data_IF_161176932175
#
_entry.id   IF_161176932175
#
_cell.length_a   1.000
_cell.length_b   1.000
_cell.length_c   1.000
_cell.angle_alpha   90.00
_cell.angle_beta   90.00
_cell.angle_gamma   90.00
#
_symmetry.space_group_name_H-M   'P 1'
#
loop_
_entity.id
_entity.type
_entity.pdbx_description
1 polymer ?
#
# COMPACT_ATOMS: atom_id res chain seq x y z
N UNK A 1 -7.09 -14.59 -16.48
CA UNK A 1 -5.49 -13.22 -16.19
C UNK A 1 -6.69 -12.27 -16.67
N UNK A 2 -6.69 -10.88 -16.05
CA UNK A 2 -6.83 -10.22 -16.84
C UNK A 2 -5.98 -9.57 -17.80
N UNK A 3 -7.40 -8.69 -18.59
CA UNK A 3 -6.37 -8.34 -20.00
C UNK A 3 -6.58 -6.51 -19.95
N UNK A 4 -7.13 -6.20 -19.24
CA UNK A 4 -7.28 -4.64 -19.54
C UNK A 4 -6.91 -3.91 -17.54
N UNK A 5 -6.74 -2.51 -17.53
CA UNK A 5 -6.44 -1.93 -16.47
C UNK A 5 -7.55 -1.59 -15.58
N UNK A 6 -7.63 -1.84 -14.18
CA UNK A 6 -8.41 -1.58 -13.22
C UNK A 6 -8.36 -2.46 -12.15
N UNK A 7 -8.90 -1.36 -10.83
CA UNK A 7 -9.69 -2.67 -9.94
C UNK A 7 -10.39 -3.64 -10.16
N UNK A 8 -9.97 -5.24 -9.85
CA UNK A 8 -11.00 -5.83 -10.05
C UNK A 8 -11.45 -6.76 -8.78
N UNK A 9 -12.90 -6.92 -8.53
CA UNK A 9 -13.09 -8.08 -7.35
C UNK A 9 -12.92 -9.60 -7.21
N UNK A 10 -11.23 -10.18 -8.40
CA UNK A 10 -10.82 -11.03 -8.42
C UNK A 10 -9.15 -10.90 -7.10
N UNK A 11 -9.64 -11.22 -5.95
CA UNK A 11 -8.79 -10.98 -4.58
C UNK A 11 -8.78 -12.69 -4.09
N UNK A 12 -7.54 -12.68 -3.39
CA UNK A 12 -7.30 -13.84 -2.97
C UNK A 12 -8.42 -14.41 -1.99
N UNK A 13 -8.62 -15.55 -1.92
CA UNK A 13 -9.19 -16.65 -0.99
C UNK A 13 -8.18 -16.97 0.33
N UNK A 14 -8.37 -16.17 1.64
CA UNK A 14 -7.91 -16.68 2.68
C UNK A 14 -7.38 -18.35 3.13
N UNK A 15 -7.50 -19.32 2.25
CA UNK A 15 -7.07 -20.34 2.56
C UNK A 15 -5.44 -20.80 2.77
N UNK A 16 -5.44 -21.90 2.91
CA UNK A 16 -3.60 -22.22 3.74
C UNK A 16 -3.65 -22.36 2.45
N UNK A 17 -3.54 -22.87 1.56
CA UNK A 17 -3.14 -23.04 0.21
C UNK A 17 -2.45 -21.54 -0.63
N UNK A 18 -3.67 -20.44 -0.19
CA UNK A 18 -2.85 -19.33 -0.91
C UNK A 18 -2.22 -19.03 -0.16
N UNK A 19 -1.93 -18.77 1.25
CA UNK A 19 -0.95 -18.51 1.70
C UNK A 19 0.65 -19.11 2.33
N UNK A 20 0.62 -20.85 1.80
CA UNK A 20 1.25 -20.83 1.26
C UNK A 20 2.00 -21.17 0.08
N UNK A 21 1.28 -20.85 -0.88
CA UNK A 21 1.80 -20.01 -2.47
C UNK A 21 2.22 -18.91 -2.14
N UNK A 22 2.12 -17.78 -1.41
CA UNK A 22 2.39 -16.65 -0.98
C UNK A 22 3.60 -16.59 -0.22
N UNK A 23 3.53 -16.89 0.50
CA UNK A 23 4.93 -17.59 1.94
C UNK A 23 6.07 -18.03 0.39
N UNK A 24 5.57 -19.28 -0.64
CA UNK A 24 7.02 -19.51 -1.59
C UNK A 24 7.46 -18.18 -2.84
N UNK A 25 6.21 -17.85 -2.74
CA UNK A 25 6.80 -16.49 -3.52
C UNK A 25 7.05 -15.67 -2.19
N UNK A 26 7.31 -15.05 -1.42
CA UNK A 26 7.77 -14.31 -0.66
C UNK A 26 9.53 -14.60 0.15
N UNK A 27 9.57 -16.33 -0.40
CA UNK A 27 10.79 -16.51 -0.05
C UNK A 27 11.92 -16.16 -1.01
N UNK A 28 11.25 -16.45 -2.11
CA UNK A 28 12.05 -15.92 -3.67
C UNK A 28 12.41 -14.56 -3.32
N UNK A 29 11.13 -13.45 -2.94
CA UNK A 29 11.43 -11.97 -3.26
C UNK A 29 12.38 -12.16 -1.68
N UNK A 30 12.54 -12.27 -1.01
CA UNK A 30 13.42 -12.35 0.17
C UNK A 30 15.01 -12.58 -0.12
N UNK A 31 15.04 -13.89 -0.85
CA UNK A 31 16.85 -14.03 -1.19
C UNK A 31 16.93 -13.21 -1.84
N UNK A 32 15.94 -12.37 -3.11
CA UNK A 32 16.41 -11.01 -3.91
C UNK A 32 16.97 -9.86 -3.44
N UNK A 33 16.03 -9.86 -2.85
CA UNK A 33 16.35 -8.40 -2.04
C UNK A 33 16.50 -8.11 -0.73
N UNK A 34 17.74 -7.81 -0.07
CA UNK A 34 18.08 -7.77 1.09
C UNK A 34 17.33 -6.83 1.94
N UNK A 35 16.46 -5.63 1.56
CA UNK A 35 15.79 -4.80 2.07
C UNK A 35 15.26 -5.27 3.45
N UNK A 36 15.35 -4.66 4.70
CA UNK A 36 14.56 -4.81 6.12
C UNK A 36 13.02 -5.04 5.61
N UNK A 37 12.57 -3.60 4.56
CA UNK A 37 11.10 -4.06 4.44
C UNK A 37 10.85 -4.61 3.44
N UNK A 38 9.53 -5.66 3.17
CA UNK A 38 8.68 -6.10 2.12
C UNK A 38 7.43 -5.05 1.62
N UNK A 39 7.32 -4.62 0.51
CA UNK A 39 6.22 -3.92 0.69
C UNK A 39 4.81 -5.40 -0.01
N UNK A 40 3.86 -5.35 0.69
CA UNK A 40 2.73 -5.97 0.36
C UNK A 40 1.47 -5.72 -0.26
N UNK A 41 1.32 -4.71 -0.86
CA UNK A 41 0.23 -3.95 -1.69
C UNK A 41 -0.55 -3.47 -0.45
N UNK A 42 -1.79 -4.35 -0.50
CA UNK A 42 -2.76 -4.13 0.57
C UNK A 42 -3.32 -3.11 -0.15
N UNK A 43 -3.48 -2.41 -0.78
CA UNK A 43 -4.74 -1.09 -1.63
C UNK A 43 -5.41 -1.86 -1.95
N UNK A 44 -6.28 -1.06 -2.68
CA UNK A 44 -7.74 -1.29 -3.81
C UNK A 44 -8.34 -2.69 -3.41
N UNK A 45 -8.47 -3.45 -2.24
CA UNK A 45 -9.34 -4.77 -2.53
C UNK A 45 -10.49 -4.88 -2.41
N UNK A 46 -11.59 -4.75 -3.28
CA UNK A 46 -12.59 -5.07 -2.89
C UNK A 46 -13.42 -6.08 -2.30
N UNK A 47 -13.86 -5.81 -1.22
CA UNK A 47 -14.87 -6.58 -0.79
C UNK A 47 -15.81 -7.43 -1.21
N UNK A 48 -16.47 -7.46 -2.50
CA UNK A 48 -17.72 -8.14 -2.88
C UNK A 48 -17.75 -9.61 -2.90
N UNK A 49 -16.58 -9.96 -3.41
CA UNK A 49 -16.07 -11.72 -3.74
C UNK A 49 -16.26 -12.02 -2.39
N UNK A 50 -15.55 -11.87 -0.99
CA UNK A 50 -15.45 -12.09 0.19
C UNK A 50 -16.92 -12.19 0.61
N UNK A 51 -17.59 -10.91 0.41
CA UNK A 51 -19.01 -10.84 1.08
C UNK A 51 -19.75 -12.27 0.33
N UNK A 52 -19.33 -12.22 -0.72
CA UNK A 52 -20.44 -13.49 -1.37
C UNK A 52 -19.92 -14.85 -0.90
N UNK A 53 -18.48 -15.03 -0.64
CA UNK A 53 -17.97 -16.75 -0.31
C UNK A 53 -18.73 -17.09 0.67
N UNK A 54 -19.05 -18.08 1.08
CA UNK A 54 -19.75 -19.11 2.15
C UNK A 54 -18.37 -19.26 2.86
N UNK A 55 -17.45 -19.75 2.48
CA UNK A 55 -15.53 -19.84 3.55
C UNK A 55 -15.66 -18.72 3.64
N UNK A 56 -14.98 -17.14 3.16
CA UNK A 56 -15.06 -16.33 3.67
C UNK A 56 -15.57 -15.79 5.04
N UNK A 57 -17.13 -15.92 4.80
CA UNK A 57 -18.30 -15.35 5.65
C UNK A 57 -18.32 -16.32 7.12
N UNK A 58 -17.58 -17.92 6.63
CA UNK A 58 -17.48 -19.00 8.04
C UNK A 58 -16.28 -18.35 8.50
N UNK A 59 -15.31 -18.27 7.83
CA UNK A 59 -13.85 -17.44 8.37
C UNK A 59 -13.80 -16.63 9.52
N UNK A 60 -14.90 -15.68 9.08
CA UNK A 60 -15.02 -14.34 9.64
C UNK A 60 -15.84 -14.43 11.04
N UNK A 61 -16.75 -15.64 11.04
CA UNK A 61 -17.35 -16.20 11.96
C UNK A 61 -15.95 -17.02 13.13
N UNK A 62 -15.83 -17.50 12.44
CA UNK A 62 -14.54 -18.90 13.10
C UNK A 62 -13.33 -17.84 14.11
N UNK A 63 -13.37 -16.81 13.18
CA UNK A 63 -12.17 -16.04 13.78
C UNK A 63 -12.57 -14.69 14.77
N UNK A 64 -13.58 -14.52 15.00
CA UNK A 64 -14.26 -13.51 15.47
C UNK A 64 -13.91 -11.86 14.97
N UNK A 65 -13.99 -12.47 13.88
CA UNK A 65 -13.55 -10.67 12.97
C UNK A 65 -15.14 -10.05 12.69
N UNK A 66 -15.01 -8.75 12.70
CA UNK A 66 -15.65 -7.92 12.46
C UNK A 66 -16.46 -8.08 11.26
N UNK A 67 -15.73 -8.27 9.74
CA UNK A 67 -16.82 -7.90 8.47
C UNK A 67 -15.59 -8.45 8.22
N UNK A 68 -15.25 -8.00 6.30
CA UNK A 68 -14.63 -8.13 4.89
C UNK A 68 -12.75 -7.38 5.15
N UNK A 69 -13.30 -6.41 6.21
CA UNK A 69 -12.12 -5.04 6.61
C UNK A 69 -11.00 -5.97 7.48
N UNK A 70 -11.85 -6.36 8.50
CA UNK A 70 -11.31 -7.58 9.43
C UNK A 70 -10.48 -8.69 9.03
N UNK A 71 -11.39 -9.13 8.08
CA UNK A 71 -10.82 -10.57 7.01
C UNK A 71 -9.82 -9.95 6.39
N UNK A 72 -9.30 -9.06 6.04
CA UNK A 72 -8.33 -7.94 5.13
C UNK A 72 -7.20 -8.02 6.57
N UNK A 73 -7.22 -7.27 7.91
CA UNK A 73 -5.95 -7.41 8.51
C UNK A 73 -6.12 -8.60 8.93
N UNK A 74 -6.77 -9.61 8.96
CA UNK A 74 -6.39 -11.33 9.47
C UNK A 74 -5.44 -11.95 8.17
N UNK A 75 -5.64 -11.25 7.42
CA UNK A 75 -4.85 -11.72 5.95
C UNK A 75 -3.78 -11.51 6.12
N UNK A 76 -3.53 -9.84 6.63
CA UNK A 76 -2.44 -9.16 6.09
C UNK A 76 -1.29 -9.56 7.91
N UNK A 77 -2.47 -9.89 8.37
CA UNK A 77 -1.13 -10.13 9.86
C UNK A 77 -0.56 -11.77 9.52
N UNK A 78 -1.41 -12.26 8.75
CA UNK A 78 -0.64 -13.64 8.90
C UNK A 78 0.19 -14.00 7.67
N UNK A 79 0.48 -12.51 6.81
CA UNK A 79 1.62 -12.35 5.98
C UNK A 79 2.70 -11.60 6.69
N UNK A 80 2.56 -10.92 7.46
CA UNK A 80 3.30 -10.43 8.29
C UNK A 80 4.14 -10.66 9.14
N UNK A 81 3.61 -11.72 9.96
CA UNK A 81 3.74 -13.31 11.01
C UNK A 81 4.93 -13.67 10.26
N UNK A 82 4.81 -13.93 8.86
CA UNK A 82 5.31 -15.00 8.16
C UNK A 82 7.16 -13.88 7.48
N UNK A 83 7.08 -12.93 7.42
CA UNK A 83 7.86 -12.45 6.89
C UNK A 83 8.52 -11.55 8.10
N UNK A 84 7.99 -11.58 9.36
CA UNK A 84 8.70 -11.03 10.94
C UNK A 84 9.52 -12.50 10.94
N UNK A 85 9.12 -13.62 10.90
CA UNK A 85 9.80 -14.83 10.67
C UNK A 85 10.68 -14.85 10.21
N UNK A 86 11.32 -14.26 9.19
CA UNK A 86 12.29 -14.11 8.10
C UNK A 86 13.80 -12.98 8.13
N UNK A 87 12.78 -12.55 9.67
CA UNK A 87 13.90 -11.05 10.37
C UNK A 87 13.37 -9.74 9.38
N UNK A 88 12.08 -9.92 8.96
CA UNK A 88 11.74 -8.64 7.94
C UNK A 88 10.59 -8.07 8.69
N UNK A 89 10.68 -6.74 8.15
CA UNK A 89 9.17 -5.62 7.94
C UNK A 89 8.12 -5.69 7.02
N UNK A 90 6.81 -5.48 6.88
CA UNK A 90 5.74 -5.14 5.78
C UNK A 90 5.95 -3.91 5.90
N UNK A 91 5.80 -3.72 4.39
CA UNK A 91 4.95 -1.95 4.52
C UNK A 91 4.01 -2.11 3.70
N UNK A 92 2.54 -1.32 3.58
CA UNK A 92 1.58 -1.75 3.44
C UNK A 92 1.23 -0.38 2.66
N UNK A 93 0.41 -0.10 1.62
CA UNK A 93 -0.63 0.86 1.51
C UNK A 93 -1.51 1.25 2.43
N UNK A 94 -1.76 2.22 2.34
CA UNK A 94 -3.05 2.85 4.20
C UNK A 94 -4.31 2.17 4.51
N UNK A 95 -4.50 1.09 2.95
CA UNK A 95 -6.22 0.61 3.48
C UNK A 95 -5.17 -0.62 4.32
N UNK A 96 -4.52 -0.65 4.56
CA UNK A 96 -3.97 -1.65 5.47
C UNK A 96 -4.09 -1.30 6.85
N UNK A 97 -4.63 0.06 7.23
CA UNK A 97 -5.29 0.70 8.44
C UNK A 97 -6.30 0.09 8.78
N UNK A 98 -7.12 -0.46 7.32
CA UNK A 98 -8.56 -1.43 7.90
C UNK A 98 -9.35 -1.93 7.85
N UNK A 99 -9.50 -2.56 9.43
CA UNK A 99 -9.99 -3.34 10.00
C UNK A 99 -8.68 -3.69 11.07
N UNK A 100 -7.86 -2.93 11.36
CA UNK A 100 -7.00 -3.07 12.43
C UNK A 100 -5.62 -3.05 11.66
N UNK A 101 -4.09 -2.65 12.20
CA UNK A 101 -3.09 -2.46 11.51
C UNK A 101 -2.47 -3.50 12.42
N UNK A 102 -1.46 -4.39 11.44
CA UNK A 102 -0.67 -5.25 11.99
C UNK A 102 0.83 -4.96 12.96
N UNK A 103 1.23 -5.15 14.26
CA UNK A 103 1.58 -5.03 15.19
C UNK A 103 2.95 -4.29 14.41
N UNK A 104 3.86 -4.69 13.77
CA UNK A 104 5.03 -4.55 13.04
C UNK A 104 5.04 -3.75 11.73
N UNK A 105 3.70 -3.20 11.44
CA UNK A 105 3.56 -2.83 9.52
C UNK A 105 4.07 -1.67 9.61
N UNK A 106 4.77 -1.21 8.47
CA UNK A 106 4.83 0.45 8.18
C UNK A 106 3.99 0.94 7.41
N UNK A 107 3.15 1.80 7.35
CA UNK A 107 2.16 2.40 6.49
C UNK A 107 2.46 3.43 5.64
N UNK A 108 2.37 3.38 4.01
CA UNK A 108 2.72 3.91 3.31
C UNK A 108 1.37 4.81 2.70
N UNK A 109 1.39 6.10 2.98
CA UNK A 109 0.20 6.70 2.94
C UNK A 109 -0.36 7.35 1.51
N UNK A 110 -0.71 7.13 0.99
CA UNK A 110 -1.06 7.81 -0.25
C UNK A 110 -1.86 8.58 -1.23
N UNK A 111 -3.21 7.67 -0.08
CA UNK A 111 -4.71 8.49 -0.94
C UNK A 111 -4.74 10.35 -0.15
N UNK A 112 -3.51 10.43 0.79
CA UNK A 112 -3.79 11.61 1.22
C UNK A 112 -2.40 11.50 2.42
N UNK A 113 -2.72 12.36 3.52
CA UNK A 113 -1.81 12.43 4.78
C UNK A 113 -2.42 11.79 6.04
N UNK A 114 -3.99 11.65 5.76
CA UNK A 114 -4.82 11.11 7.21
C UNK A 114 -4.43 9.74 7.22
N UNK A 115 -4.01 8.91 6.34
CA UNK A 115 -3.64 7.44 6.60
C UNK A 115 -2.24 7.72 7.51
N UNK A 116 -1.81 8.18 6.97
CA UNK A 116 0.19 8.26 8.02
C UNK A 116 -0.08 9.09 8.72
N UNK A 117 -0.91 9.90 9.24
CA UNK A 117 -1.35 10.51 10.32
C UNK A 117 -1.85 9.74 11.64
N UNK A 118 -2.68 8.76 11.16
CA UNK A 118 -3.54 8.03 11.78
C UNK A 118 -1.92 6.85 12.41
N UNK A 119 -1.79 6.51 11.07
CA UNK A 119 -0.69 5.63 11.51
C UNK A 119 0.79 5.84 12.62
N UNK A 120 1.17 7.30 12.55
CA UNK A 120 2.04 7.79 13.76
C UNK A 120 1.35 7.83 14.68
N UNK A 121 0.28 8.97 15.10
CA UNK A 121 -0.58 8.06 16.15
C UNK A 121 -0.83 6.79 17.23
N UNK A 122 -0.72 5.87 16.06
CA UNK A 122 -0.75 4.43 16.92
C UNK A 122 0.70 3.97 17.06
N UNK A 123 1.48 4.67 16.60
CA UNK A 123 3.24 4.61 17.07
C UNK A 123 3.98 3.55 16.13
N UNK A 124 3.18 2.99 14.43
CA UNK A 124 3.51 2.87 13.70
C UNK A 124 4.48 3.44 12.43
N UNK A 125 5.57 3.56 12.20
CA UNK A 125 6.30 3.88 11.39
C UNK A 125 5.67 4.34 9.88
N UNK A 126 5.87 5.51 8.92
CA UNK A 126 5.19 5.73 8.09
C UNK A 126 5.84 6.61 6.71
N UNK A 127 6.02 6.17 5.66
CA UNK A 127 6.13 6.92 4.62
C UNK A 127 5.12 7.42 4.02
N UNK A 128 5.39 9.03 3.81
CA UNK A 128 4.81 9.59 3.13
C UNK A 128 4.24 9.83 1.44
N UNK A 129 3.42 9.14 0.63
CA UNK A 129 3.46 9.04 -0.74
C UNK A 129 1.81 9.87 -1.61
N UNK A 130 1.59 11.33 -0.58
CA UNK A 130 0.35 11.41 -1.14
C UNK A 130 0.43 11.51 -2.81
N UNK A 131 -0.61 11.39 -3.11
CA UNK A 131 -1.21 11.19 -4.92
C UNK A 131 -1.17 13.08 -5.14
N UNK A 132 -1.23 13.87 -4.33
CA UNK A 132 -1.53 15.49 -4.58
C UNK A 132 0.00 15.96 -4.52
N UNK A 133 0.97 15.31 -4.30
CA UNK A 133 2.19 16.06 -3.96
C UNK A 133 3.63 14.81 -4.77
N UNK A 134 3.44 13.68 -4.47
CA UNK A 134 4.26 12.54 -4.57
C UNK A 134 4.35 11.72 -5.77
N UNK A 135 2.87 11.76 -6.76
CA UNK A 135 2.42 11.46 -8.19
C UNK A 135 3.01 11.90 -9.20
N UNK A 136 4.71 11.04 -9.44
CA UNK A 136 5.20 11.92 -10.65
C UNK A 136 4.97 11.27 -11.85
N UNK A 137 3.92 10.48 -11.93
CA UNK A 137 3.08 10.12 -13.36
C UNK A 137 1.93 10.86 -13.77
N UNK A 138 1.66 11.92 -12.80
CA UNK A 138 0.99 12.85 -12.96
C UNK A 138 1.16 13.90 -14.64
N UNK A 139 0.21 14.39 -15.21
CA UNK A 139 1.19 15.66 -16.13
C UNK A 139 1.60 16.87 -15.54
N UNK A 140 2.52 16.96 -15.16
CA UNK A 140 3.44 17.96 -14.88
C UNK A 140 3.40 19.59 -15.50
N UNK A 141 2.62 19.71 -17.11
CA UNK A 141 2.16 20.95 -17.83
C UNK A 141 0.68 20.67 -18.27
N UNK A 142 0.01 21.29 -17.85
CA UNK A 142 -1.24 22.00 -18.48
C UNK A 142 -1.52 21.55 -20.14
N UNK A 143 -0.07 21.91 -20.95
CA UNK A 143 -0.53 21.44 -22.41
C UNK A 143 0.27 20.13 -22.28
N UNK A 144 0.05 19.38 -21.81
CA UNK A 144 1.09 18.20 -21.83
C UNK A 144 0.85 17.20 -23.62
N UNK A 145 1.65 17.25 -24.03
CA UNK A 145 1.62 16.46 -25.20
C UNK A 145 1.43 15.12 -25.40
N UNK A 146 2.12 14.14 -24.44
CA UNK A 146 1.80 13.10 -24.19
C UNK A 146 0.89 12.16 -23.44
N UNK A 147 0.49 11.39 -23.76
CA UNK A 147 -0.55 10.41 -22.59
C UNK A 147 -0.10 10.09 -21.36
N UNK A 148 -1.18 10.92 -19.72
CA UNK A 148 -0.57 10.39 -18.35
C UNK A 148 -1.73 9.80 -17.90
N UNK A 149 -1.43 9.33 -16.76
CA UNK A 149 -2.60 8.67 -16.63
C UNK A 149 -3.91 9.51 -15.93
N UNK A 150 -3.78 11.05 -15.94
CA UNK A 150 -4.56 11.88 -15.50
C UNK A 150 -3.34 13.26 -14.77
N UNK A 151 -4.80 13.86 -14.12
CA UNK A 151 -3.92 14.25 -12.78
C UNK A 151 -3.08 15.54 -12.87
N UNK A 152 -2.70 16.52 -12.20
CA UNK A 152 -1.96 17.50 -12.25
C UNK A 152 -1.02 17.94 -11.44
N UNK A 153 0.65 17.96 -11.41
CA UNK A 153 1.45 17.76 -10.32
C UNK A 153 2.56 18.60 -10.84
N UNK A 154 2.32 19.78 -11.32
CA UNK A 154 3.59 20.78 -11.08
C UNK A 154 4.74 20.64 -10.51
N UNK A 155 6.34 20.90 -11.04
CA UNK A 155 7.31 20.87 -9.83
C UNK A 155 7.20 21.26 -8.89
N UNK A 156 6.60 22.52 -8.97
CA UNK A 156 6.34 23.33 -7.39
C UNK A 156 5.55 23.10 -6.32
N UNK A 157 5.05 22.13 -6.88
CA UNK A 157 3.91 21.54 -5.49
C UNK A 157 4.83 19.84 -5.48
N UNK A 158 5.40 19.74 -5.86
CA UNK A 158 6.27 18.38 -5.68
C UNK A 158 7.36 18.93 -4.65
N UNK A 159 7.75 20.28 -4.61
CA UNK A 159 8.95 20.82 -3.95
C UNK A 159 8.72 21.50 -2.66
N UNK A 160 7.41 21.85 -2.79
CA UNK A 160 6.55 22.31 -1.43
C UNK A 160 6.15 21.65 -0.66
N UNK A 161 6.09 20.04 -0.79
CA UNK A 161 5.42 19.30 0.03
C UNK A 161 6.57 18.85 1.54
N UNK A 162 5.66 18.93 2.74
CA UNK A 162 6.55 19.15 3.77
C UNK A 162 5.59 17.67 3.83
N UNK A 163 6.75 16.51 4.87
CA UNK A 163 6.49 15.05 4.72
C UNK A 163 6.09 14.58 6.02
N UNK A 164 6.04 16.11 6.80
CA UNK A 164 5.82 15.65 8.69
C UNK A 164 4.85 16.78 8.63
N UNK A 165 3.45 16.64 8.66
CA UNK A 165 2.21 16.99 9.23
C UNK A 165 2.23 17.80 10.46
N UNK A 166 1.99 18.97 10.37
CA UNK A 166 2.40 20.06 12.01
C UNK A 166 1.07 19.64 12.56
N UNK A 167 0.10 18.50 12.78
CA UNK A 167 -0.84 18.05 13.54
C UNK A 167 0.00 17.34 14.34
N UNK A 168 0.68 16.39 13.90
CA UNK A 168 1.48 15.63 15.09
C UNK A 168 2.42 15.94 15.87
N UNK A 169 2.39 15.94 17.25
CA UNK A 169 3.62 15.79 18.19
C UNK A 169 5.15 15.50 17.56
N UNK A 170 5.65 16.13 18.42
CA UNK A 170 7.34 15.52 18.23
C UNK A 170 7.68 14.31 18.61
N UNK A 171 6.66 13.21 19.44
CA UNK A 171 6.82 12.00 19.48
C UNK A 171 6.31 11.63 18.12
N UNK A 172 5.22 11.66 17.94
CA UNK A 172 4.33 11.00 16.80
C UNK A 172 5.25 11.47 15.26
N UNK A 173 5.44 12.49 15.15
CA UNK A 173 6.24 13.00 14.16
C UNK A 173 7.81 12.23 14.01
N UNK A 174 8.45 11.27 14.94
CA UNK A 174 9.42 10.57 14.89
C UNK A 174 8.96 8.67 13.66
N UNK A 175 7.99 8.94 13.77
CA UNK A 175 7.52 7.78 13.10
C UNK A 175 7.29 8.11 11.63
N UNK A 176 7.30 9.71 11.39
CA UNK A 176 7.33 9.58 9.87
C UNK A 176 8.47 9.53 8.85
N UNK A 177 8.96 8.35 8.67
CA UNK A 177 10.45 8.28 8.44
C UNK A 177 10.86 9.12 6.71
N UNK A 178 10.04 10.01 6.13
CA UNK A 178 10.31 10.37 4.82
C UNK A 178 8.96 10.25 3.73
N UNK A 179 9.30 10.87 2.61
CA UNK A 179 8.59 10.53 1.56
C UNK A 179 9.00 9.56 0.39
N UNK A 180 7.74 9.29 -0.20
CA UNK A 180 8.44 8.52 -1.65
C UNK A 180 7.88 9.08 -2.90
N UNK A 181 8.30 9.33 -3.77
CA UNK A 181 7.51 9.52 -5.17
C UNK A 181 7.52 8.63 -5.91
N UNK A 182 5.90 8.42 -6.30
CA UNK A 182 6.00 7.13 -7.11
C UNK A 182 5.60 7.47 -8.65
N UNK A 183 6.01 6.70 -9.54
CA UNK A 183 5.90 6.66 -10.75
C UNK A 183 5.37 5.42 -11.66
N UNK A 184 4.06 5.30 -11.58
CA UNK A 184 3.40 4.49 -12.13
C UNK A 184 3.64 4.29 -13.42
N UNK A 185 3.55 2.93 -14.31
CA UNK A 185 4.28 3.38 -15.47
C UNK A 185 2.90 2.54 -16.67
N UNK A 186 1.88 2.61 -16.14
CA UNK A 186 1.01 2.45 -17.04
C UNK A 186 0.91 3.28 -18.50
N UNK A 187 1.35 4.56 -19.04
CA UNK A 187 1.37 4.99 -19.37
C UNK A 187 2.90 5.78 -19.91
N UNK A 188 3.62 4.92 -19.62
CA UNK A 188 5.53 4.90 -19.47
C UNK A 188 5.79 4.22 -20.53
N UNK A 189 5.68 4.50 -21.93
CA UNK A 189 6.19 3.50 -23.27
C UNK A 189 7.88 3.47 -23.34
N UNK A 190 8.61 4.13 -22.58
CA UNK A 190 9.59 4.05 -23.15
C UNK A 190 11.00 4.82 -21.86
N UNK A 191 12.18 4.79 -22.03
CA UNK A 191 12.66 5.23 -20.99
C UNK A 191 13.32 6.73 -21.25
N UNK A 192 13.15 7.48 -22.43
CA UNK A 192 12.96 9.00 -22.50
C UNK A 192 11.54 9.53 -21.40
N UNK A 193 10.39 9.07 -21.12
CA UNK A 193 9.14 9.45 -20.43
C UNK A 193 10.09 9.13 -19.05
N UNK A 194 10.83 8.47 -18.50
CA UNK A 194 10.66 8.00 -17.46
C UNK A 194 11.71 9.12 -16.79
N UNK A 195 12.47 9.26 -17.48
CA UNK A 195 13.29 10.81 -17.30
C UNK A 195 12.38 11.74 -17.14
N UNK A 196 11.38 11.98 -17.98
CA UNK A 196 11.07 13.13 -18.58
C UNK A 196 10.15 13.86 -17.11
N UNK A 197 9.25 12.39 -16.80
CA UNK A 197 8.25 12.32 -15.69
C UNK A 197 8.96 12.50 -14.19
#
# INVERSE_FOLDING_TARGET
MQQTWGVFEDVFVPTDYTFNFLQDVLDEVIALFPSKYIHIGGDECPKEAWKRSAFCQQLIKDKNLKDEHGLQSYFIGRIEKYINSKGRNIIGWDEILEGGLAPNATVMSWRGEEGGIEAAKQNHDVIMTPGSHCYLDHSQSKNEDSVTIGGYLPIETVYSYEPVPAVLNAEQAKHVLGAQGNLWTEYITNPSKVEYM
#
